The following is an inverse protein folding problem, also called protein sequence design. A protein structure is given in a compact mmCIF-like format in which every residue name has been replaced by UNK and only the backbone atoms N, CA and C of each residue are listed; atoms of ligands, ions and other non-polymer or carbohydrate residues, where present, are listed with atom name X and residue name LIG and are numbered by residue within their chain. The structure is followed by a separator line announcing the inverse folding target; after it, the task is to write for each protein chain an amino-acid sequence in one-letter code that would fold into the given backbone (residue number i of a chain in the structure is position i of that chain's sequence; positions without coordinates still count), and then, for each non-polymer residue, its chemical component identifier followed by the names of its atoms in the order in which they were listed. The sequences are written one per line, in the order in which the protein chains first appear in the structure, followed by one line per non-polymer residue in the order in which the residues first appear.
data_IF_898552947799
#
_entry.id   IF_898552947799
#
_cell.length_a   1.000
_cell.length_b   1.000
_cell.length_c   1.000
_cell.angle_alpha   90.00
_cell.angle_beta   90.00
_cell.angle_gamma   90.00
#
_symmetry.space_group_name_H-M   'P 1'
#
loop_
_entity.id
_entity.type
_entity.pdbx_description
1 polymer ?
#
# COMPACT_ATOMS: atom_id res chain seq x y z
N UNK A 1 -50.59 -17.03 14.51
CA UNK A 1 -49.95 -18.05 14.27
C UNK A 1 -48.69 -17.38 12.91
N UNK A 2 -49.34 -16.89 12.05
CA UNK A 2 -48.33 -16.16 10.66
C UNK A 2 -47.40 -15.40 10.66
N UNK A 3 -47.50 -14.39 11.89
CA UNK A 3 -46.40 -13.68 12.23
C UNK A 3 -45.16 -14.31 12.80
N UNK A 4 -45.70 -15.12 13.72
CA UNK A 4 -44.57 -16.02 14.76
C UNK A 4 -43.68 -16.52 13.52
N UNK A 5 -43.89 -17.22 12.18
CA UNK A 5 -43.09 -18.18 11.09
C UNK A 5 -42.28 -17.26 10.86
N UNK A 6 -42.81 -15.94 10.75
CA UNK A 6 -41.72 -14.84 10.04
C UNK A 6 -40.63 -14.20 10.73
N UNK A 7 -41.04 -13.95 11.74
CA UNK A 7 -40.07 -13.41 13.36
C UNK A 7 -39.24 -14.67 13.77
N UNK A 8 -39.66 -16.19 13.93
CA UNK A 8 -38.60 -16.79 14.14
C UNK A 8 -37.47 -17.11 12.79
N UNK A 9 -37.57 -17.37 11.90
CA UNK A 9 -36.22 -17.19 10.87
C UNK A 9 -34.92 -15.84 10.86
N UNK A 10 -35.88 -14.70 11.46
CA UNK A 10 -35.34 -13.28 11.30
C UNK A 10 -34.46 -13.51 12.63
N UNK A 11 -34.71 -14.01 13.81
CA UNK A 11 -33.94 -14.23 15.24
C UNK A 11 -32.96 -15.37 15.23
N UNK A 12 -33.13 -15.99 14.37
CA UNK A 12 -32.41 -17.45 14.22
C UNK A 12 -31.62 -16.32 13.00
N UNK A 13 -31.63 -15.96 12.02
CA UNK A 13 -30.57 -15.23 11.45
C UNK A 13 -29.73 -14.47 12.27
N UNK A 14 -30.11 -13.18 12.62
CA UNK A 14 -29.67 -12.32 13.72
C UNK A 14 -28.83 -13.24 14.69
N UNK A 15 -29.21 -13.89 15.23
CA UNK A 15 -28.77 -14.80 16.14
C UNK A 15 -27.06 -15.60 15.25
N UNK A 16 -27.47 -16.07 14.18
CA UNK A 16 -26.01 -16.69 13.85
C UNK A 16 -25.10 -15.91 13.00
N UNK A 17 -25.18 -14.18 12.60
CA UNK A 17 -24.97 -12.99 11.94
C UNK A 17 -23.83 -12.55 13.17
N UNK A 18 -25.04 -12.76 14.97
CA UNK A 18 -24.15 -12.09 15.76
C UNK A 18 -23.11 -13.10 15.82
N UNK A 19 -23.52 -14.59 16.27
CA UNK A 19 -22.36 -15.45 16.17
C UNK A 19 -20.99 -15.66 15.37
N UNK A 20 -21.23 -15.34 14.41
CA UNK A 20 -20.27 -15.35 13.19
C UNK A 20 -19.04 -14.16 13.38
N UNK A 21 -20.07 -12.83 13.46
CA UNK A 21 -19.48 -11.48 14.04
C UNK A 21 -18.52 -11.82 15.42
N UNK A 22 -18.89 -12.29 16.42
CA UNK A 22 -18.16 -12.62 17.15
C UNK A 22 -17.06 -13.72 17.23
N UNK A 23 -17.16 -14.37 16.31
CA UNK A 23 -16.06 -15.21 15.76
C UNK A 23 -14.96 -14.87 14.71
N UNK A 24 -15.37 -13.85 13.96
CA UNK A 24 -14.79 -13.16 13.40
C UNK A 24 -14.11 -11.78 13.31
N UNK A 25 -14.47 -11.24 14.43
CA UNK A 25 -14.24 -9.91 15.33
C UNK A 25 -12.89 -10.10 16.41
N UNK A 26 -12.23 -11.43 16.37
CA UNK A 26 -11.17 -11.38 17.08
C UNK A 26 -10.21 -11.62 16.06
N UNK A 27 -10.15 -11.54 15.27
CA UNK A 27 -8.73 -11.82 14.13
C UNK A 27 -8.43 -10.14 14.00
N UNK A 28 -7.29 -9.53 14.66
CA UNK A 28 -6.80 -8.50 13.50
C UNK A 28 -6.13 -8.76 12.16
N UNK A 29 -7.14 -8.71 11.64
CA UNK A 29 -6.61 -9.08 9.82
C UNK A 29 -6.34 -8.04 9.51
N UNK A 30 -5.23 -8.05 8.46
CA UNK A 30 -4.96 -7.14 7.40
C UNK A 30 -6.29 -7.35 6.62
N UNK A 31 -7.17 -6.52 6.36
CA UNK A 31 -7.77 -6.46 5.22
C UNK A 31 -7.01 -6.27 3.78
N UNK A 32 -6.01 -5.84 4.02
CA UNK A 32 -4.86 -5.80 2.87
C UNK A 32 -4.02 -6.82 2.28
N UNK A 33 -4.25 -7.70 3.22
CA UNK A 33 -3.28 -9.34 3.32
C UNK A 33 -4.76 -10.04 2.34
N UNK A 34 -6.09 -10.10 2.91
CA UNK A 34 -6.72 -10.74 2.20
C UNK A 34 -6.99 -10.41 0.31
N UNK A 35 -6.72 -9.43 0.04
CA UNK A 35 -6.98 -9.09 -0.83
C UNK A 35 -5.69 -9.28 -1.81
N UNK A 36 -4.40 -9.32 -1.23
CA UNK A 36 -2.91 -9.80 -1.98
C UNK A 36 -3.50 -11.32 -2.27
N UNK A 37 -3.98 -12.18 -1.93
CA UNK A 37 -4.35 -13.93 -1.86
C UNK A 37 -3.07 -14.44 -1.37
N UNK A 38 -3.20 -15.98 -1.12
CA UNK A 38 -2.03 -16.57 0.32
C UNK A 38 -0.72 -16.69 -0.19
N UNK A 39 -0.34 -16.32 -1.66
CA UNK A 39 1.02 -16.42 -2.15
C UNK A 39 1.89 -14.98 -2.54
N UNK A 40 0.90 -13.74 -1.68
CA UNK A 40 1.41 -12.36 -2.47
C UNK A 40 1.29 -11.58 -0.98
N UNK A 41 2.89 -11.47 -0.54
CA UNK A 41 3.39 -10.66 0.42
C UNK A 41 3.66 -9.51 0.34
N UNK A 42 3.20 -8.37 1.07
CA UNK A 42 3.97 -6.89 0.92
C UNK A 42 4.95 -6.77 1.03
N UNK A 43 5.58 -6.24 0.11
CA UNK A 43 7.19 -6.03 0.57
C UNK A 43 7.66 -4.73 0.13
N UNK A 44 7.85 -3.85 1.22
CA UNK A 44 8.19 -2.00 1.14
C UNK A 44 9.82 -2.49 1.35
N UNK A 45 10.57 -1.59 0.17
CA UNK A 45 11.93 -1.21 0.18
C UNK A 45 12.33 -0.46 1.67
N UNK A 46 13.61 -0.71 2.10
CA UNK A 46 14.44 0.28 2.94
C UNK A 46 15.54 0.59 2.02
N UNK A 47 16.66 1.51 2.48
CA UNK A 47 17.64 1.70 1.90
C UNK A 47 18.65 2.24 3.66
N UNK A 48 19.47 1.51 3.98
CA UNK A 48 19.92 1.94 5.30
C UNK A 48 18.81 1.66 6.58
N UNK A 49 18.18 0.85 6.53
CA UNK A 49 17.03 0.92 7.53
C UNK A 49 16.16 1.75 7.84
N UNK A 50 15.85 2.51 6.70
CA UNK A 50 14.91 3.64 6.06
C UNK A 50 14.10 3.30 5.10
N UNK A 51 13.06 3.22 5.57
CA UNK A 51 11.65 3.05 4.47
C UNK A 51 12.29 3.99 3.56
N UNK A 52 12.19 4.00 2.10
CA UNK A 52 11.75 4.39 0.72
C UNK A 52 10.37 4.31 0.36
N UNK A 53 10.20 3.44 0.48
CA UNK A 53 8.35 3.25 0.19
C UNK A 53 7.83 2.91 1.27
N UNK A 54 6.42 2.71 0.97
CA UNK A 54 5.13 3.10 2.17
C UNK A 54 3.89 3.10 1.54
N UNK A 55 2.81 3.28 2.27
CA UNK A 55 1.64 2.50 1.68
C UNK A 55 0.82 3.79 1.82
N UNK A 56 0.19 4.35 0.70
CA UNK A 56 -0.32 5.90 0.57
C UNK A 56 0.09 7.23 1.45
N UNK A 57 -0.80 7.43 2.06
CA UNK A 57 0.29 8.81 2.88
C UNK A 57 0.11 8.30 3.81
N UNK A 58 -0.02 7.19 4.67
CA UNK A 58 0.35 6.50 5.84
C UNK A 58 1.46 6.46 6.31
N UNK A 59 2.16 7.20 7.33
CA UNK A 59 3.75 7.17 7.46
C UNK A 59 4.37 8.25 6.63
N UNK A 60 3.87 8.94 5.87
CA UNK A 60 4.67 9.63 5.05
C UNK A 60 5.67 10.56 6.03
N UNK A 61 5.91 10.81 7.17
CA UNK A 61 6.91 11.38 8.10
C UNK A 61 8.06 10.43 7.54
N UNK A 62 8.34 9.34 7.50
CA UNK A 62 8.97 8.16 7.29
C UNK A 62 10.05 8.63 5.58
N UNK A 63 9.10 8.54 5.01
CA UNK A 63 9.40 9.33 3.76
C UNK A 63 10.36 10.66 4.14
N UNK A 64 9.56 11.67 4.08
CA UNK A 64 9.99 13.00 4.78
C UNK A 64 11.35 13.20 5.24
N UNK A 65 11.48 11.97 6.43
CA UNK A 65 13.01 11.45 6.85
C UNK A 65 13.93 11.42 6.36
N UNK A 66 13.38 10.11 5.31
CA UNK A 66 14.32 9.83 4.57
C UNK A 66 15.32 10.68 3.50
N UNK A 67 14.15 11.25 3.01
CA UNK A 67 14.52 12.48 2.28
C UNK A 67 15.36 13.46 2.36
N UNK A 68 15.30 13.95 3.79
CA UNK A 68 15.80 14.61 4.78
C UNK A 68 17.06 14.45 5.06
N UNK A 69 17.37 12.72 4.98
CA UNK A 69 18.64 12.20 5.18
C UNK A 69 19.83 12.04 4.10
N UNK A 70 18.59 12.18 2.73
CA UNK A 70 19.20 11.99 1.61
C UNK A 70 20.06 12.81 1.15
N UNK A 71 20.28 14.21 1.62
CA UNK A 71 20.66 15.59 1.24
C UNK A 71 20.82 15.49 -0.47
N UNK A 72 19.45 14.82 -1.27
CA UNK A 72 19.59 15.42 -2.68
C UNK A 72 18.09 16.74 -2.54
N UNK A 73 18.74 17.05 -3.69
CA UNK A 73 17.77 18.60 -4.00
C UNK A 73 16.76 18.14 -4.39
N UNK A 74 16.41 17.08 -5.05
CA UNK A 74 15.01 17.11 -5.71
C UNK A 74 14.61 15.41 -5.53
N UNK A 75 12.98 15.29 -5.48
CA UNK A 75 12.76 13.55 -5.80
C UNK A 75 11.82 13.16 -6.68
N UNK A 76 12.41 11.97 -7.24
CA UNK A 76 11.30 11.50 -7.78
C UNK A 76 10.27 10.52 -7.38
N UNK A 77 9.00 10.81 -7.52
CA UNK A 77 7.61 10.24 -6.77
C UNK A 77 7.88 8.86 -7.63
N UNK A 78 7.65 7.53 -7.05
CA UNK A 78 7.09 6.52 -7.80
C UNK A 78 5.76 6.23 -6.82
N UNK A 79 4.20 6.72 -7.38
CA UNK A 79 3.23 5.95 -7.47
C UNK A 79 2.86 4.57 -8.29
N UNK A 80 2.08 3.47 -7.36
CA UNK A 80 1.20 2.76 -8.19
C UNK A 80 0.56 1.75 -6.88
N UNK A 81 0.22 0.44 -7.46
CA UNK A 81 -0.64 -0.52 -6.81
C UNK A 81 -0.62 -1.40 -5.99
N UNK A 82 -0.29 -3.07 -5.71
CA UNK A 82 0.13 -3.60 -5.27
C UNK A 82 1.68 -4.02 -6.21
N UNK A 83 1.20 -4.21 -7.04
CA UNK A 83 2.39 -4.59 -8.07
C UNK A 83 3.39 -3.66 -7.82
N UNK A 84 3.46 -2.51 -7.55
CA UNK A 84 4.25 -1.56 -6.84
C UNK A 84 5.19 -2.06 -5.59
N UNK A 85 4.28 -2.64 -4.48
CA UNK A 85 4.85 -3.34 -3.37
C UNK A 85 4.60 -4.95 -2.98
N UNK A 86 4.36 -5.43 -4.33
CA UNK A 86 4.42 -6.94 -3.94
C UNK A 86 5.45 -7.63 -4.75
N UNK A 87 5.93 -8.43 -4.35
CA UNK A 87 6.81 -9.20 -5.11
C UNK A 87 6.36 -10.61 -5.14
N UNK A 88 5.49 -11.34 -6.61
CA UNK A 88 5.18 -12.43 -6.24
C UNK A 88 6.12 -13.42 -6.04
N UNK A 89 6.08 -14.55 -5.23
CA UNK A 89 7.44 -15.44 -4.44
C UNK A 89 8.27 -14.94 -4.64
N UNK A 90 9.12 -13.76 -3.66
CA UNK A 90 10.35 -13.19 -3.59
C UNK A 90 11.27 -14.61 -3.94
N UNK A 91 12.38 -14.52 -4.47
CA UNK A 91 13.80 -15.40 -4.12
C UNK A 91 14.75 -14.59 -3.72
N UNK A 92 15.32 -15.08 -2.66
CA UNK A 92 16.85 -14.51 -2.34
C UNK A 92 17.34 -13.75 -2.82
N UNK A 93 17.80 -12.12 -2.89
CA UNK A 93 18.11 -11.30 -3.52
C UNK A 93 17.16 -10.29 -4.23
N UNK A 94 15.85 -10.87 -4.98
CA UNK A 94 14.97 -9.86 -5.84
C UNK A 94 14.91 -8.72 -4.59
N UNK A 95 14.27 -7.84 -5.17
CA UNK A 95 13.69 -6.33 -4.73
C UNK A 95 13.11 -5.81 -5.57
N UNK A 96 11.95 -4.86 -4.96
CA UNK A 96 11.16 -4.01 -5.26
C UNK A 96 11.39 -3.14 -6.41
N UNK A 97 11.13 -2.81 -7.81
CA UNK A 97 11.67 -2.20 -8.33
C UNK A 97 12.04 -0.26 -7.99
N UNK A 98 11.08 0.31 -6.82
CA UNK A 98 11.69 1.02 -6.57
C UNK A 98 13.06 1.20 -5.73
N UNK A 99 12.90 0.15 -5.37
CA UNK A 99 14.53 -0.57 -4.81
C UNK A 99 15.68 -0.08 -6.15
N UNK A 100 15.08 -1.01 -7.14
CA UNK A 100 16.16 -0.91 -8.24
C UNK A 100 16.44 0.42 -8.79
N UNK A 101 15.47 1.25 -8.76
CA UNK A 101 15.55 2.47 -9.10
C UNK A 101 15.97 3.16 -8.46
N UNK A 102 16.04 2.97 -7.27
CA UNK A 102 17.00 4.08 -5.84
C UNK A 102 18.23 3.87 -6.18
N UNK A 103 18.50 2.33 -6.28
CA UNK A 103 20.10 1.76 -6.15
C UNK A 103 21.16 2.83 -7.92
N UNK A 104 20.16 2.89 -8.92
CA UNK A 104 20.33 3.13 -9.99
C UNK A 104 21.14 4.93 -10.12
N UNK A 105 19.67 5.71 -9.09
CA UNK A 105 20.18 6.49 -9.15
C UNK A 105 20.62 6.87 -8.21
N UNK A 106 21.55 6.31 -7.27
CA UNK A 106 22.35 6.64 -6.16
C UNK A 106 23.01 7.75 -6.33
N UNK A 107 23.89 7.56 -7.46
CA UNK A 107 25.03 8.69 -7.17
C UNK A 107 24.33 9.96 -8.68
N UNK A 108 23.08 10.23 -8.44
CA UNK A 108 22.52 11.42 -8.79
C UNK A 108 22.28 12.09 -7.61
N UNK A 109 21.31 13.47 -7.90
CA UNK A 109 20.62 14.41 -7.31
C UNK A 109 19.26 14.03 -7.05
N UNK A 110 18.73 12.78 -7.15
CA UNK A 110 17.54 12.42 -7.05
C UNK A 110 17.19 11.59 -5.98
N UNK A 111 16.44 12.15 -5.14
CA UNK A 111 15.80 10.89 -4.12
C UNK A 111 14.76 9.87 -5.03
N UNK A 112 14.72 8.35 -4.83
CA UNK A 112 13.47 8.02 -5.32
C UNK A 112 12.88 7.61 -4.24
N UNK A 113 11.52 7.99 -3.75
CA UNK A 113 10.51 7.42 -2.99
C UNK A 113 9.61 7.00 -3.66
N UNK A 114 8.90 5.72 -2.73
CA UNK A 114 7.80 5.34 -3.47
C UNK A 114 6.42 5.16 -2.25
N UNK A 115 5.16 5.57 -2.97
CA UNK A 115 3.93 4.99 -2.30
C UNK A 115 2.99 4.45 -3.07
N UNK A 116 2.59 3.28 -2.52
CA UNK A 116 1.61 2.48 -3.32
C UNK A 116 0.13 2.19 -2.43
N UNK A 117 -0.70 1.72 -3.00
CA UNK A 117 -2.12 1.79 -2.38
C UNK A 117 -2.77 0.56 -3.27
N UNK A 118 -3.13 -0.70 -2.56
CA UNK A 118 -3.76 -2.19 -2.97
C UNK A 118 -4.52 -1.36 -4.43
N UNK A 119 -4.77 -2.30 -5.24
CA UNK A 119 -5.73 -1.72 -5.96
C UNK A 119 -5.80 -0.17 -6.73
N UNK A 120 -5.05 0.76 -6.54
CA UNK A 120 -5.59 2.05 -6.77
C UNK A 120 -5.62 2.11 -8.39
N UNK A 121 -6.71 3.37 -8.57
CA UNK A 121 -7.16 3.83 -9.93
C UNK A 121 -6.28 4.88 -10.04
N UNK A 122 -6.33 5.77 -11.05
CA UNK A 122 -5.87 6.87 -11.17
C UNK A 122 -6.22 7.90 -10.32
N UNK A 123 -7.53 8.10 -10.03
CA UNK A 123 -7.93 9.19 -9.25
C UNK A 123 -7.56 9.03 -7.31
N UNK A 124 -7.45 7.94 -7.03
CA UNK A 124 -6.31 7.25 -5.88
C UNK A 124 -4.79 7.83 -5.57
N UNK A 125 -4.42 7.54 -6.69
CA UNK A 125 -3.08 7.99 -7.41
C UNK A 125 -2.75 9.29 -7.53
N UNK A 126 -3.56 10.28 -7.87
CA UNK A 126 -3.84 11.80 -7.82
C UNK A 126 -3.95 12.26 -6.66
N UNK A 127 -5.03 11.65 -6.03
CA UNK A 127 -4.58 12.76 -4.33
C UNK A 127 -3.67 12.25 -3.89
N UNK A 128 -2.98 10.86 -3.51
CA UNK A 128 -1.47 10.21 -3.15
C UNK A 128 -0.47 11.58 -3.78
N UNK A 129 -0.60 11.95 -5.32
CA UNK A 129 0.24 12.76 -5.58
C UNK A 129 0.49 14.25 -4.80
N UNK A 130 -1.15 15.06 -4.95
CA UNK A 130 -1.41 16.15 -4.76
C UNK A 130 -0.88 16.42 -2.88
N UNK A 131 -1.21 15.27 -2.53
CA UNK A 131 -0.41 15.27 -1.14
C UNK A 131 0.98 15.09 -0.49
N UNK A 132 1.38 14.41 -1.51
CA UNK A 132 2.87 14.24 -1.44
C UNK A 132 3.56 15.15 -1.98
N UNK A 133 3.10 16.38 -3.08
CA UNK A 133 3.54 17.40 -3.98
C UNK A 133 3.67 18.30 -2.89
N UNK A 134 2.77 18.98 -1.93
CA UNK A 134 2.59 19.38 -0.71
C UNK A 134 3.71 19.51 0.31
N UNK A 135 4.18 17.80 0.67
CA UNK A 135 5.19 17.91 1.62
C UNK A 135 6.94 17.33 1.60
N UNK A 136 6.66 16.69 -0.19
CA UNK A 136 7.96 16.73 -0.57
C UNK A 136 8.64 17.32 -1.82
N UNK A 137 9.54 17.97 -2.07
CA UNK A 137 10.12 18.39 -3.27
C UNK A 137 10.21 17.77 -4.53
N UNK A 138 9.26 17.23 -4.96
CA UNK A 138 8.66 16.65 -5.86
C UNK A 138 8.87 16.95 -7.24
N UNK A 139 9.75 16.15 -8.23
CA UNK A 139 10.33 16.66 -9.66
C UNK A 139 9.77 16.09 -10.23
N UNK A 140 9.95 15.12 -10.27
CA UNK A 140 9.30 13.99 -11.08
C UNK A 140 8.70 13.11 -10.62
N UNK A 141 7.42 12.08 -10.93
CA UNK A 141 6.27 11.15 -10.73
C UNK A 141 6.60 10.27 -12.07
N UNK A 142 6.84 9.13 -11.75
CA UNK A 142 6.60 7.30 -11.99
C UNK A 142 5.14 7.38 -11.80
N UNK A 143 4.61 7.13 -12.64
CA UNK A 143 2.75 6.48 -12.88
C UNK A 143 3.53 5.20 -13.57
N UNK A 144 3.36 4.08 -12.96
CA UNK A 144 3.17 2.98 -13.60
C UNK A 144 2.00 2.81 -14.35
N UNK A 145 2.30 2.71 -15.84
CA UNK A 145 0.66 2.45 -17.16
C UNK A 145 0.29 0.72 -16.05
N UNK A 146 -0.26 0.49 -15.58
CA UNK A 146 -1.36 -0.73 -15.54
C UNK A 146 -2.69 -0.74 -16.07
N UNK A 147 -2.95 -1.77 -16.59
CA UNK A 147 -4.31 -2.67 -17.05
C UNK A 147 -5.08 -2.63 -15.75
N UNK A 148 -6.12 -2.18 -14.81
CA UNK A 148 -7.12 -3.33 -14.48
C UNK A 148 -7.80 -3.61 -15.66
N UNK A 149 -7.13 -5.20 -15.71
CA UNK A 149 -8.39 -6.09 -16.58
C UNK A 149 -9.31 -6.61 -15.56
#
# INVERSE_FOLDING_TARGET
MKHFKVLSPLFLGGLIAYFLLLRLYNKEENFEELALGEQTVSHFAYIDGVPIHIMGVRNYELLKKRWEQSSKDSTILVLGNSQTHSVNQMSDGETTYPALLHDELANTKYEVLASSLPNANLQELYLVLDFMTRELPVTHVTIPVFWMI
#
